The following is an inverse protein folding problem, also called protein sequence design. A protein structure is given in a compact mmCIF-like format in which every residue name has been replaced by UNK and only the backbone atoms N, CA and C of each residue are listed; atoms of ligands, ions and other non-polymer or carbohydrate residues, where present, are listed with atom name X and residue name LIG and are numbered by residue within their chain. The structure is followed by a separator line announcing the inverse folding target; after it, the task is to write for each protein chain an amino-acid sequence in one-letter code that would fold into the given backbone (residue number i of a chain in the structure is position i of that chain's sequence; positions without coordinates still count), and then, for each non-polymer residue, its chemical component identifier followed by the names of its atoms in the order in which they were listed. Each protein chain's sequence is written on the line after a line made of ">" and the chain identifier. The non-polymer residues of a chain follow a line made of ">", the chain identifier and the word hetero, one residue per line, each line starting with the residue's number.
data_IF_977164259128
#
_entry.id   IF_977164259128
#
_cell.length_a   1.000
_cell.length_b   1.000
_cell.length_c   1.000
_cell.angle_alpha   90.00
_cell.angle_beta   90.00
_cell.angle_gamma   90.00
#
_symmetry.space_group_name_H-M   'P 1'
#
loop_
_entity.id
_entity.type
_entity.pdbx_description
1 polymer ?
#
# COMPACT_ATOMS: atom_id res chain seq x y z
N UNK A 1 14.88 -1.92 2.78
CA UNK A 1 13.76 -1.45 3.42
C UNK A 1 13.28 -2.59 4.22
N UNK A 2 13.93 -4.26 4.14
CA UNK A 2 13.93 -5.48 4.47
C UNK A 2 14.09 -5.28 5.90
N UNK A 3 15.23 -4.42 5.99
CA UNK A 3 15.91 -4.43 7.39
C UNK A 3 14.93 -3.75 8.76
N UNK A 4 14.73 -4.21 9.70
CA UNK A 4 14.04 -4.03 10.80
C UNK A 4 15.31 -3.24 12.13
N UNK A 5 14.65 -1.95 12.06
CA UNK A 5 15.21 -0.94 13.07
C UNK A 5 14.94 -0.50 14.32
N UNK A 6 14.55 -0.53 15.36
CA UNK A 6 14.68 -0.65 16.80
C UNK A 6 13.57 -1.84 17.53
N UNK A 7 12.94 -1.75 18.14
CA UNK A 7 12.09 -2.44 18.68
C UNK A 7 10.71 -3.18 18.19
N UNK A 8 10.65 -4.33 18.18
CA UNK A 8 9.35 -4.99 17.80
C UNK A 8 8.30 -4.73 18.51
N UNK A 9 7.99 -4.03 19.29
CA UNK A 9 6.96 -3.73 19.96
C UNK A 9 7.22 -2.17 20.23
N UNK A 10 5.70 -1.43 20.79
CA UNK A 10 5.85 -0.26 21.33
C UNK A 10 6.10 -0.34 22.55
N UNK A 11 6.91 0.71 23.08
CA UNK A 11 7.29 0.73 24.51
C UNK A 11 5.90 1.42 25.39
N UNK A 12 5.63 1.17 26.64
CA UNK A 12 4.55 1.76 26.97
C UNK A 12 4.64 1.55 28.42
N UNK A 13 5.01 2.94 29.11
CA UNK A 13 5.02 2.87 30.64
C UNK A 13 3.85 2.47 31.36
N UNK A 14 3.86 0.52 31.79
CA UNK A 14 3.07 -0.18 32.93
C UNK A 14 2.16 0.83 33.48
N UNK A 15 1.99 1.87 34.34
CA UNK A 15 1.58 2.45 35.09
C UNK A 15 0.95 3.04 34.04
N UNK A 16 0.65 3.48 32.90
CA UNK A 16 -0.92 4.04 32.31
C UNK A 16 -1.29 3.21 31.92
N UNK A 17 -1.26 1.57 31.62
CA UNK A 17 -2.37 0.87 32.04
C UNK A 17 -3.05 0.59 32.67
N UNK A 18 -4.05 1.04 32.19
CA UNK A 18 -5.54 1.23 33.39
C UNK A 18 -6.51 -0.01 33.76
N UNK A 19 -6.17 -1.04 32.57
CA UNK A 19 -7.23 -2.28 32.57
C UNK A 19 -6.73 -3.09 31.33
N UNK A 20 -7.03 -4.82 31.44
CA UNK A 20 -6.72 -5.14 30.15
C UNK A 20 -8.49 -6.15 30.09
N UNK A 21 -8.37 -5.65 28.86
CA UNK A 21 -9.46 -7.06 29.01
C UNK A 21 -9.64 -8.20 27.77
N UNK A 22 -9.42 -9.23 27.92
CA UNK A 22 -8.93 -10.22 27.03
C UNK A 22 -10.37 -10.69 26.33
N UNK A 23 -10.30 -11.14 25.11
CA UNK A 23 -11.35 -11.45 24.16
C UNK A 23 -10.86 -12.26 23.26
N UNK A 24 -12.01 -13.14 22.72
CA UNK A 24 -12.07 -13.91 21.51
C UNK A 24 -12.21 -13.44 20.05
N UNK A 25 -12.31 -11.84 20.16
CA UNK A 25 -13.05 -11.56 18.85
C UNK A 25 -11.72 -11.52 18.28
N UNK A 26 -12.00 -11.95 16.52
CA UNK A 26 -11.50 -12.21 15.93
C UNK A 26 -10.91 -10.44 15.48
N UNK A 27 -9.90 -10.35 14.73
CA UNK A 27 -9.82 -8.78 13.99
C UNK A 27 -10.56 -9.16 12.73
N UNK A 28 -11.27 -7.63 12.66
CA UNK A 28 -12.03 -7.49 11.49
C UNK A 28 -11.55 -7.16 10.17
N UNK A 29 -11.58 -7.49 8.82
CA UNK A 29 -10.75 -6.90 7.38
C UNK A 29 -12.14 -6.28 7.07
N UNK A 30 -12.26 -4.83 6.86
CA UNK A 30 -12.92 -4.71 5.82
C UNK A 30 -13.38 -5.05 4.06
N UNK A 31 -14.32 -5.90 3.90
CA UNK A 31 -14.97 -6.34 2.81
C UNK A 31 -14.65 -5.42 1.80
N UNK A 32 -13.28 -6.21 0.68
CA UNK A 32 -13.84 -5.09 -0.36
C UNK A 32 -14.58 -5.70 -1.56
N UNK A 33 -14.78 -4.53 -2.52
CA UNK A 33 -16.33 -4.62 -3.24
C UNK A 33 -15.52 -5.70 -4.75
N UNK A 34 -16.22 -5.98 -5.34
CA UNK A 34 -15.94 -6.99 -6.15
C UNK A 34 -14.91 -5.75 -7.24
N UNK A 35 -14.14 -6.60 -8.07
CA UNK A 35 -13.87 -6.46 -8.90
C UNK A 35 -14.77 -5.86 -10.49
N UNK A 36 -14.93 -4.81 -10.73
CA UNK A 36 -15.52 -4.19 -11.73
C UNK A 36 -14.65 -3.94 -13.07
N UNK A 37 -15.22 -4.45 -14.39
CA UNK A 37 -14.58 -3.81 -15.51
C UNK A 37 -13.90 -2.41 -16.15
N UNK A 38 -14.38 -1.66 -15.11
CA UNK A 38 -13.59 0.02 -15.14
C UNK A 38 -12.45 -0.21 -14.37
N UNK A 39 -12.44 -0.85 -13.25
CA UNK A 39 -11.58 -0.52 -12.49
C UNK A 39 -10.64 -1.25 -12.86
N UNK A 40 -10.97 -2.59 -13.25
CA UNK A 40 -9.89 -3.36 -14.24
C UNK A 40 -9.51 -2.98 -15.23
N UNK A 41 -9.86 -2.05 -16.34
CA UNK A 41 -9.32 -1.30 -17.17
C UNK A 41 -8.51 -0.38 -16.57
N UNK A 42 -8.96 0.02 -15.52
CA UNK A 42 -7.87 1.44 -15.06
C UNK A 42 -6.60 0.81 -14.31
N UNK A 43 -6.93 -0.22 -13.75
CA UNK A 43 -5.40 -1.19 -13.26
C UNK A 43 -4.71 -2.16 -14.70
N UNK A 44 -5.11 -2.39 -15.43
CA UNK A 44 -4.30 -2.44 -17.10
C UNK A 44 -3.65 -1.35 -17.44
N UNK A 45 -4.34 -0.24 -17.67
CA UNK A 45 -3.53 1.08 -18.23
C UNK A 45 -2.59 1.69 -17.10
N UNK A 46 -2.18 1.65 -15.89
CA UNK A 46 -1.19 1.60 -15.33
C UNK A 46 -0.45 0.69 -15.03
N UNK A 47 -0.53 -0.72 -15.41
CA UNK A 47 0.35 -1.48 -15.59
C UNK A 47 0.97 -1.03 -16.93
N UNK A 48 0.30 -0.87 -18.16
CA UNK A 48 1.02 -0.69 -19.53
C UNK A 48 1.92 0.70 -19.10
N UNK A 49 1.28 1.36 -18.10
CA UNK A 49 2.17 2.93 -18.45
C UNK A 49 3.52 2.29 -17.91
N UNK A 50 3.46 1.92 -16.69
CA UNK A 50 4.89 1.30 -15.95
C UNK A 50 5.64 0.53 -16.36
N UNK A 51 5.07 -0.58 -17.30
CA UNK A 51 6.17 -1.29 -18.01
C UNK A 51 6.63 -0.69 -19.61
N UNK A 52 5.85 0.39 -19.71
CA UNK A 52 6.36 1.22 -21.06
C UNK A 52 7.25 1.83 -20.44
N UNK A 53 7.05 2.44 -19.11
CA UNK A 53 8.18 3.55 -18.36
C UNK A 53 9.77 2.62 -18.09
N UNK A 54 9.50 1.63 -17.84
CA UNK A 54 10.78 -0.08 -18.16
C UNK A 54 11.34 0.18 -19.07
N UNK A 55 10.83 -0.15 -19.87
CA UNK A 55 11.35 -0.20 -21.23
C UNK A 55 12.20 1.35 -22.06
N UNK A 56 11.59 2.44 -21.86
CA UNK A 56 12.47 3.62 -21.45
C UNK A 56 13.62 3.86 -20.93
N UNK A 57 13.73 3.14 -19.40
CA UNK A 57 14.51 3.36 -18.65
C UNK A 57 14.25 4.30 -17.77
N UNK A 58 13.13 5.13 -17.44
CA UNK A 58 12.50 6.09 -16.83
C UNK A 58 12.58 5.21 -15.10
N UNK A 59 11.91 4.47 -15.18
CA UNK A 59 12.45 3.07 -14.43
C UNK A 59 12.92 1.94 -14.29
N UNK A 60 13.91 1.72 -13.46
CA UNK A 60 14.95 0.76 -13.18
C UNK A 60 14.68 -0.47 -14.10
N UNK A 61 15.26 -1.55 -14.32
CA UNK A 61 14.92 -2.73 -14.68
C UNK A 61 14.51 -3.91 -13.50
N UNK A 62 15.18 -3.54 -12.80
CA UNK A 62 14.53 -4.11 -11.14
C UNK A 62 13.21 -3.80 -10.47
N UNK A 63 12.84 -2.42 -11.37
CA UNK A 63 11.60 -2.29 -10.55
C UNK A 63 11.48 -0.94 -9.98
N UNK A 64 10.94 -0.25 -8.82
CA UNK A 64 11.37 0.33 -7.87
C UNK A 64 10.16 0.15 -6.88
N UNK A 65 10.57 0.32 -5.59
CA UNK A 65 9.43 0.24 -4.04
C UNK A 65 7.98 0.94 -4.64
N UNK A 66 6.89 -0.04 -4.59
CA UNK A 66 5.80 0.36 -4.90
C UNK A 66 4.66 0.45 -3.59
N UNK A 67 4.16 1.58 -3.67
CA UNK A 67 3.19 2.03 -2.58
C UNK A 67 1.91 1.79 -3.36
N UNK A 68 1.03 1.40 -2.77
CA UNK A 68 -0.28 1.17 -3.23
C UNK A 68 -1.20 2.12 -2.23
N UNK A 69 -2.67 2.64 -2.51
CA UNK A 69 -3.41 3.07 -1.45
C UNK A 69 -4.25 1.72 -1.38
N UNK A 70 -5.61 1.48 -0.43
CA UNK A 70 -6.13 0.79 -0.12
C UNK A 70 -7.70 0.94 -1.13
N UNK A 71 -8.37 -0.03 -1.66
CA UNK A 71 -9.66 -0.34 -2.60
C UNK A 71 -9.66 -1.05 -3.49
N UNK A 72 -10.36 -0.76 -4.52
CA UNK A 72 -10.63 -1.47 -5.53
C UNK A 72 -9.91 -1.05 -7.11
N UNK A 73 -9.40 0.02 -7.03
CA UNK A 73 -8.55 0.36 -8.10
C UNK A 73 -6.97 -0.13 -7.67
N UNK A 74 -6.37 -0.01 -6.55
CA UNK A 74 -5.24 -0.78 -5.69
C UNK A 74 -5.34 -1.68 -6.41
N UNK A 75 -5.99 -2.61 -6.10
CA UNK A 75 -6.51 -3.89 -6.03
C UNK A 75 -6.32 -4.50 -7.68
N UNK A 76 -7.13 -3.94 -8.41
CA UNK A 76 -6.58 -4.02 -9.62
C UNK A 76 -5.64 -3.81 -10.19
N UNK A 77 -5.09 -2.56 -10.13
CA UNK A 77 -3.37 -2.16 -10.30
C UNK A 77 -2.69 -3.59 -9.87
N UNK A 78 -2.65 -3.79 -8.54
CA UNK A 78 -2.01 -5.00 -8.23
C UNK A 78 -2.13 -5.91 -8.95
N UNK A 79 -3.51 -6.87 -8.78
CA UNK A 79 -3.97 -7.68 -10.34
C UNK A 79 -2.94 -7.62 -11.68
N UNK A 80 -2.92 -6.48 -12.06
CA UNK A 80 -2.37 -5.89 -13.15
C UNK A 80 -0.70 -6.36 -13.79
N UNK A 81 -0.28 -5.96 -12.43
CA UNK A 81 0.91 -5.85 -12.26
C UNK A 81 1.45 -7.43 -11.75
N UNK A 82 0.78 -8.06 -11.25
CA UNK A 82 0.89 -9.64 -10.77
C UNK A 82 0.83 -10.13 -12.47
N UNK A 83 0.23 -10.13 -13.47
CA UNK A 83 -0.06 -10.98 -14.62
C UNK A 83 1.01 -10.64 -15.34
N UNK A 84 1.56 -9.28 -15.25
CA UNK A 84 2.50 -8.90 -16.00
C UNK A 84 3.56 -9.15 -16.09
N UNK A 85 4.08 -10.31 -16.92
CA UNK A 85 5.64 -11.07 -16.60
C UNK A 85 6.79 -10.12 -17.32
N UNK A 86 6.73 -8.63 -17.77
CA UNK A 86 7.93 -8.29 -18.15
C UNK A 86 7.99 -7.19 -16.87
N UNK A 87 7.39 -7.09 -15.93
CA UNK A 87 7.66 -6.78 -14.36
C UNK A 87 7.97 -7.51 -13.90
N UNK A 88 9.43 -7.21 -13.12
CA UNK A 88 10.04 -8.32 -11.75
C UNK A 88 9.71 -8.43 -10.96
N UNK A 89 9.70 -8.89 -9.85
CA UNK A 89 8.94 -8.83 -8.60
C UNK A 89 9.42 -8.10 -7.41
N UNK A 90 8.59 -7.25 -6.83
CA UNK A 90 9.05 -5.82 -6.28
C UNK A 90 8.93 -5.36 -4.82
N UNK A 91 9.15 -5.11 -4.13
CA UNK A 91 8.65 -4.10 -2.73
C UNK A 91 7.73 -3.44 -2.22
N UNK A 92 7.05 -3.82 -1.83
CA UNK A 92 6.03 -3.01 -1.88
C UNK A 92 5.51 -2.55 -0.14
N UNK A 93 4.89 -1.10 0.04
CA UNK A 93 4.12 -0.79 0.80
C UNK A 93 2.66 -0.94 1.10
N UNK A 94 2.71 -2.35 1.28
CA UNK A 94 0.88 -3.08 1.46
C UNK A 94 0.92 -3.86 0.14
N UNK A 95 0.53 -4.90 0.12
CA UNK A 95 -0.60 -5.87 -0.75
C UNK A 95 0.48 -7.51 -0.59
N UNK A 96 0.25 -8.16 -1.63
CA UNK A 96 0.44 -9.26 -2.47
C UNK A 96 1.63 -9.65 -2.49
N UNK A 97 1.65 -10.97 -1.41
CA UNK A 97 3.40 -11.49 -0.90
C UNK A 97 3.19 -13.10 -1.26
N UNK A 98 2.33 -13.99 -1.48
CA UNK A 98 2.35 -15.38 -1.27
C UNK A 98 2.82 -15.95 -2.88
N UNK A 99 2.43 -15.09 -3.55
CA UNK A 99 2.99 -15.10 -5.33
C UNK A 99 4.31 -14.85 -5.53
N UNK A 100 5.00 -14.33 -4.73
CA UNK A 100 6.40 -14.03 -4.83
C UNK A 100 6.47 -13.17 -5.90
N UNK A 101 5.87 -12.38 -5.86
CA UNK A 101 5.86 -11.12 -6.80
C UNK A 101 5.97 -10.20 -6.21
N UNK A 102 5.77 -10.20 -5.12
CA UNK A 102 6.50 -9.09 -3.73
C UNK A 102 7.33 -9.83 -3.05
N UNK A 103 8.63 -9.34 -2.74
CA UNK A 103 9.78 -10.12 -2.17
C UNK A 103 9.51 -9.21 -0.57
N UNK A 104 9.04 -8.52 -0.37
CA UNK A 104 8.57 -7.62 1.24
C UNK A 104 7.63 -6.47 0.86
N UNK A 105 6.90 -6.61 2.31
CA UNK A 105 5.83 -5.64 2.33
C UNK A 105 6.46 -4.95 3.84
N UNK A 106 5.92 -3.83 3.42
CA UNK A 106 5.98 -2.67 4.97
C UNK A 106 4.90 -1.75 4.83
N UNK A 107 4.48 -1.77 5.95
CA UNK A 107 3.20 -0.76 6.17
C UNK A 107 3.11 -0.44 7.81
N UNK A 108 2.34 0.94 7.70
CA UNK A 108 1.39 1.09 9.14
C UNK A 108 0.84 0.26 9.23
N UNK A 109 -0.38 -0.27 8.44
CA UNK A 109 -1.34 -0.95 8.99
C UNK A 109 -1.34 -1.89 7.87
N UNK A 110 -2.23 -3.61 8.10
CA UNK A 110 -2.13 -4.43 7.19
C UNK A 110 -4.13 -4.28 7.00
N UNK A 111 -4.20 -3.75 6.00
CA UNK A 111 -6.06 -3.73 5.06
C UNK A 111 -5.85 -4.95 4.19
N UNK A 112 -6.28 -5.94 4.59
CA UNK A 112 -6.56 -6.87 4.12
C UNK A 112 -7.83 -8.18 3.71
N UNK A 113 -8.41 -8.72 2.44
CA UNK A 113 -9.40 -9.64 2.98
C UNK A 113 -9.50 -10.37 3.82
N UNK A 114 -10.83 -10.59 4.58
CA UNK A 114 -10.36 -11.59 5.59
C UNK A 114 -9.93 -12.92 5.38
N UNK A 115 -10.28 -13.96 4.00
CA UNK A 115 -9.52 -14.78 3.47
C UNK A 115 -8.12 -14.60 3.80
N UNK A 116 -7.59 -13.69 3.01
CA UNK A 116 -6.36 -13.04 3.43
C UNK A 116 -5.50 -12.52 4.50
N UNK A 117 -6.79 -12.43 5.29
CA UNK A 117 -6.13 -12.45 6.92
C UNK A 117 -5.56 -13.73 7.73
N UNK A 118 -6.56 -14.50 7.25
CA UNK A 118 -6.50 -16.15 7.36
C UNK A 118 -5.71 -16.33 6.98
N UNK A 119 -5.36 -16.84 5.75
CA UNK A 119 -4.32 -17.40 5.40
C UNK A 119 -3.11 -16.48 5.81
N UNK A 120 -2.61 -15.63 6.44
CA UNK A 120 -1.24 -14.94 7.33
C UNK A 120 -1.19 -15.63 8.28
N UNK A 121 -2.45 -15.74 9.48
CA UNK A 121 -2.88 -16.34 10.52
C UNK A 121 -2.74 -18.26 10.34
N UNK A 122 -2.60 -18.35 9.58
CA UNK A 122 -1.86 -20.08 9.22
C UNK A 122 -0.93 -20.21 8.50
N UNK A 123 0.05 -19.45 7.99
CA UNK A 123 1.20 -19.35 7.70
C UNK A 123 2.39 -17.94 8.58
N UNK A 124 1.87 -17.86 9.61
CA UNK A 124 2.65 -16.86 9.99
C UNK A 124 4.09 -16.48 9.77
N UNK A 125 4.80 -17.77 10.24
CA UNK A 125 6.26 -18.19 9.98
C UNK A 125 6.82 -17.90 8.60
N UNK A 126 5.90 -17.87 7.82
CA UNK A 126 6.45 -17.04 6.01
C UNK A 126 6.39 -15.98 6.21
N UNK A 127 4.78 -15.39 6.35
CA UNK A 127 5.20 -13.83 6.68
C UNK A 127 5.86 -13.20 7.39
N UNK A 128 6.30 -13.83 8.91
CA UNK A 128 7.09 -12.87 9.40
C UNK A 128 8.73 -12.45 8.96
N UNK A 129 9.07 -12.97 7.82
CA UNK A 129 10.39 -12.36 6.99
C UNK A 129 9.98 -11.39 5.85
N UNK A 130 8.75 -11.25 5.48
CA UNK A 130 8.03 -10.59 4.50
C UNK A 130 7.31 -9.40 4.63
N UNK A 131 6.76 -9.39 5.73
CA UNK A 131 6.13 -8.28 6.46
C UNK A 131 6.55 -7.74 8.01
N UNK A 132 6.78 -6.48 7.38
CA UNK A 132 6.89 -5.44 8.58
C UNK A 132 6.06 -4.42 9.11
N UNK A 133 5.40 -4.16 10.06
CA UNK A 133 4.40 -3.08 10.39
C UNK A 133 5.29 -2.22 10.75
N UNK A 134 5.30 -0.85 10.50
CA UNK A 134 5.75 0.31 11.28
C UNK A 134 5.12 1.66 11.67
N UNK A 135 5.70 2.45 12.60
CA UNK A 135 4.68 3.57 12.75
C UNK A 135 4.58 4.42 11.32
N UNK A 136 3.71 5.13 11.39
CA UNK A 136 3.42 6.05 10.33
C UNK A 136 4.59 6.66 9.73
N UNK A 137 5.42 7.39 11.66
CA UNK A 137 6.28 8.55 11.20
C UNK A 137 7.12 8.34 10.32
N UNK A 138 7.61 6.21 9.87
CA UNK A 138 8.37 5.76 9.23
C UNK A 138 7.47 5.19 8.20
N UNK A 139 6.63 4.87 8.09
CA UNK A 139 5.89 4.08 6.53
C UNK A 139 5.67 5.50 5.82
N UNK A 140 5.30 6.23 6.41
CA UNK A 140 4.87 7.84 5.56
C UNK A 140 5.65 9.20 5.59
N UNK A 141 6.84 8.88 5.85
CA UNK A 141 8.00 9.74 6.44
C UNK A 141 8.27 10.53 4.67
N UNK A 142 8.63 11.72 4.38
CA UNK A 142 8.02 12.18 3.59
C UNK A 142 10.29 12.32 2.81
N UNK A 143 11.25 12.29 3.58
CA UNK A 143 12.62 11.66 3.04
C UNK A 143 12.27 10.14 2.69
N UNK A 144 11.81 9.48 3.58
CA UNK A 144 12.27 8.05 3.20
C UNK A 144 11.40 7.94 1.74
N UNK A 145 10.68 7.87 1.56
CA UNK A 145 9.65 7.72 0.06
C UNK A 145 10.37 8.66 -0.74
N UNK A 146 11.19 9.62 -0.58
CA UNK A 146 12.23 10.37 -1.81
C UNK A 146 12.96 9.44 -1.85
N UNK A 147 13.69 9.16 -0.82
CA UNK A 147 15.18 8.30 -0.92
C UNK A 147 14.95 6.67 -1.19
N UNK A 148 13.68 6.23 -1.26
CA UNK A 148 13.53 5.19 -1.18
C UNK A 148 13.03 4.89 -3.35
N UNK A 149 12.71 6.06 -3.71
CA UNK A 149 12.36 6.41 -4.79
C UNK A 149 11.11 5.98 -5.62
N UNK A 150 9.89 5.63 -4.43
CA UNK A 150 9.31 4.69 -4.76
C UNK A 150 8.45 5.51 -5.56
N UNK A 151 7.36 4.57 -6.49
CA UNK A 151 6.37 4.65 -7.01
C UNK A 151 5.32 4.73 -6.07
N UNK A 152 4.18 5.54 -6.40
CA UNK A 152 3.14 6.01 -5.34
C UNK A 152 1.36 5.93 -5.96
N UNK A 153 1.04 5.06 -5.75
CA UNK A 153 -0.50 5.04 -6.63
C UNK A 153 -1.69 4.94 -5.24
N UNK A 154 -2.41 6.15 -5.70
CA UNK A 154 -3.21 6.63 -5.30
C UNK A 154 -4.73 7.06 -5.54
N UNK A 155 -5.86 6.66 -4.91
CA UNK A 155 -6.72 7.22 -5.48
C UNK A 155 -7.29 8.67 -4.93
N UNK A 156 -7.90 9.35 -6.20
CA UNK A 156 -8.63 10.58 -5.56
C UNK A 156 -9.93 10.57 -5.65
N UNK A 157 -10.81 11.47 -5.14
CA UNK A 157 -12.40 11.70 -5.49
C UNK A 157 -12.42 12.44 -6.56
N UNK A 158 -11.84 13.65 -6.82
CA UNK A 158 -11.81 14.40 -8.01
C UNK A 158 -10.55 14.98 -8.54
N UNK A 159 -10.41 15.43 -9.85
CA UNK A 159 -9.31 16.19 -10.69
C UNK A 159 -9.53 17.04 -11.23
N UNK A 160 -8.83 18.16 -11.47
CA UNK A 160 -9.03 19.58 -12.46
C UNK A 160 -8.41 19.17 -13.40
N UNK A 161 -8.84 19.74 -14.49
CA UNK A 161 -8.09 19.69 -15.70
C UNK A 161 -6.16 20.29 -15.51
N UNK A 162 -5.93 20.97 -14.78
CA UNK A 162 -4.84 21.83 -13.92
C UNK A 162 -3.59 20.89 -13.18
N UNK A 163 -4.61 19.59 -12.79
CA UNK A 163 -3.66 18.64 -12.33
C UNK A 163 -3.89 18.83 -10.72
N UNK A 164 -5.07 19.27 -10.47
CA UNK A 164 -5.19 19.65 -8.67
C UNK A 164 -6.22 18.40 -8.11
N UNK A 165 -5.63 17.96 -7.06
CA UNK A 165 -6.32 16.79 -6.81
C UNK A 165 -6.50 17.00 -5.60
N UNK A 166 -8.12 16.21 -5.35
CA UNK A 166 -8.85 16.85 -3.57
C UNK A 166 -9.16 15.24 -3.59
N UNK A 167 -8.46 14.88 -2.72
CA UNK A 167 -8.94 13.66 -1.61
C UNK A 167 -9.48 13.58 -0.11
N UNK A 168 -10.51 14.61 -0.43
CA UNK A 168 -11.27 15.16 0.74
C UNK A 168 -12.96 15.64 0.74
N UNK A 169 -13.30 16.07 -0.11
CA UNK A 169 -14.42 16.38 -0.35
C UNK A 169 -15.00 16.25 -1.53
N UNK A 170 -16.12 16.47 -1.96
CA UNK A 170 -17.39 16.10 -2.87
C UNK A 170 -17.77 17.36 -2.98
N UNK A 171 -17.78 18.05 -4.57
CA UNK A 171 -18.38 19.35 -4.85
C UNK A 171 -17.90 20.24 -3.99
N UNK A 172 -16.67 20.89 -3.64
CA UNK A 172 -15.96 21.38 -3.11
C UNK A 172 -16.03 21.59 -1.56
N UNK A 173 -17.50 21.41 -0.89
CA UNK A 173 -17.79 21.51 0.50
C UNK A 173 -18.19 20.23 0.98
N UNK A 174 -18.69 19.68 0.89
CA UNK A 174 -19.11 18.18 1.64
C UNK A 174 -17.80 17.22 1.24
N UNK A 175 -17.23 17.58 2.94
CA UNK A 175 -16.02 16.13 3.46
C UNK A 175 -16.97 14.66 3.20
N UNK A 176 -15.86 14.19 2.65
CA UNK A 176 -15.96 12.31 2.46
C UNK A 176 -15.15 11.91 3.74
N UNK A 177 -14.05 11.78 3.73
CA UNK A 177 -12.88 11.73 4.32
C UNK A 177 -11.82 12.46 4.86
N UNK A 178 -10.81 12.09 5.81
CA UNK A 178 -9.68 12.88 5.62
C UNK A 178 -8.43 12.51 4.94
N UNK A 179 -7.77 12.77 4.92
CA UNK A 179 -6.72 13.31 3.61
C UNK A 179 -5.86 11.67 3.57
N UNK A 180 -5.49 11.28 4.39
CA UNK A 180 -4.69 9.68 4.96
C UNK A 180 -3.85 10.23 4.61
N UNK A 181 -2.55 9.48 4.33
CA UNK A 181 -1.35 9.53 3.40
C UNK A 181 -1.23 9.55 2.15
N UNK A 182 -2.32 10.08 1.42
CA UNK A 182 -1.98 9.85 0.32
C UNK A 182 -0.63 11.09 -0.19
N UNK A 183 -1.26 12.21 0.69
CA UNK A 183 -0.43 13.09 0.34
C UNK A 183 1.13 13.24 0.92
N UNK A 184 1.54 12.50 1.73
CA UNK A 184 2.92 12.15 2.07
C UNK A 184 3.52 11.32 0.83
N UNK A 185 3.09 10.65 0.23
CA UNK A 185 3.76 9.70 -1.07
C UNK A 185 3.13 10.18 -2.17
N UNK A 186 2.11 10.82 -2.24
CA UNK A 186 2.34 11.34 -3.58
C UNK A 186 3.29 12.72 -3.93
N UNK A 187 3.55 13.72 -3.46
CA UNK A 187 4.54 14.72 -2.94
C UNK A 187 6.03 14.26 -2.92
N UNK A 188 6.04 12.79 -2.86
CA UNK A 188 7.43 12.43 -2.31
C UNK A 188 7.68 11.51 -3.01
N UNK A 189 7.19 10.74 -3.68
CA UNK A 189 7.10 9.90 -4.68
C UNK A 189 8.44 10.12 -6.27
N UNK A 190 8.44 9.24 -6.25
CA UNK A 190 9.92 8.72 -7.80
C UNK A 190 8.80 9.47 -9.27
N UNK A 191 7.80 8.41 -8.78
CA UNK A 191 6.70 8.79 -9.75
C UNK A 191 5.22 8.57 -9.17
N UNK A 192 4.21 9.05 -9.33
CA UNK A 192 3.66 9.29 -8.45
C UNK A 192 1.61 9.67 -9.73
#
# INVERSE_FOLDING_TARGET
>A
PSDRIGQPYIQVDPKKIVGIVETNWPDEARGFADADPLTDKIGQNVADFLAADMKRGIIPSTFLPLQSGVGNIANAVLGALGRDKTIPAFEMYTGLIRDGRVKFGSACSLTVTNDCLQGIYDDMDFFRDKLVLRPSEISNNPEVVRRLGVISINTAIEADLYGNVNSTHIGGTKMMNGIGGSGDFTRNAYIS
#
